data_IF_450846034186
#
_entry.id   IF_450846034186
#
_cell.length_a   1.000
_cell.length_b   1.000
_cell.length_c   1.000
_cell.angle_alpha   90.00
_cell.angle_beta   90.00
_cell.angle_gamma   90.00
#
_symmetry.space_group_name_H-M   'P 1'
#
loop_
_entity.id
_entity.type
_entity.pdbx_description
1 polymer ?
#
# COMPACT_ATOMS: atom_id res chain seq x y z
N UNK A 1 0.54 0.91 23.66
CA UNK A 1 -0.30 1.47 22.07
C UNK A 1 0.32 0.06 21.43
N UNK A 2 -0.50 -0.01 20.99
CA UNK A 2 -0.64 -1.07 19.38
C UNK A 2 -0.82 0.77 18.04
N UNK A 3 0.44 0.84 17.46
CA UNK A 3 -0.15 1.82 16.47
C UNK A 3 -0.23 0.64 15.29
N UNK A 4 -2.23 1.38 15.41
CA UNK A 4 -3.07 0.58 14.30
C UNK A 4 -2.58 1.46 13.13
N UNK A 5 -2.08 0.38 12.19
CA UNK A 5 -1.75 1.25 10.82
C UNK A 5 -3.22 1.35 10.54
N UNK A 6 -3.35 2.85 10.00
CA UNK A 6 -4.13 3.24 9.08
C UNK A 6 -4.41 2.53 8.18
N UNK A 7 -5.73 2.18 7.97
CA UNK A 7 -5.88 1.56 6.56
C UNK A 7 -5.81 2.96 5.30
N UNK A 8 -5.50 2.62 3.96
CA UNK A 8 -5.52 3.51 3.07
C UNK A 8 -6.69 3.89 3.07
N UNK A 9 -6.72 5.30 2.24
CA UNK A 9 -7.90 6.13 1.93
C UNK A 9 -9.14 5.32 1.07
N UNK A 10 -8.89 3.86 1.15
CA UNK A 10 -9.88 3.12 0.75
C UNK A 10 -10.23 2.16 1.82
N UNK A 11 -10.12 1.92 2.87
CA UNK A 11 -10.17 1.42 4.40
C UNK A 11 -9.48 0.06 4.17
N UNK A 12 -8.41 -0.18 3.22
CA UNK A 12 -7.53 -1.54 3.22
C UNK A 12 -6.77 -1.39 3.89
N UNK A 13 -6.12 -2.39 4.13
CA UNK A 13 -4.62 -2.52 5.11
C UNK A 13 -3.89 -2.51 3.53
N UNK A 14 -2.96 -1.62 4.00
CA UNK A 14 -1.14 -1.47 3.10
C UNK A 14 -0.69 -3.03 3.24
N UNK A 15 -0.08 -3.11 2.35
CA UNK A 15 0.68 -4.43 1.87
C UNK A 15 1.81 -4.04 2.29
N UNK A 16 2.68 -4.90 3.24
CA UNK A 16 4.00 -4.53 3.72
C UNK A 16 4.98 -6.26 3.39
N UNK A 17 5.78 -5.67 2.49
CA UNK A 17 7.19 -6.78 2.15
C UNK A 17 8.39 -6.36 3.08
N UNK A 18 8.65 -7.23 3.74
CA UNK A 18 10.16 -7.39 4.41
C UNK A 18 10.66 -9.06 4.07
N UNK A 19 12.26 -8.98 3.47
CA UNK A 19 13.00 -7.59 3.00
C UNK A 19 12.23 -7.13 1.62
N UNK A 20 11.89 -5.93 1.22
CA UNK A 20 11.75 -5.31 0.26
C UNK A 20 12.52 -5.36 -0.82
N UNK A 21 11.73 -4.95 -2.30
CA UNK A 21 12.05 -5.17 -3.47
C UNK A 21 13.07 -4.05 -3.85
N UNK A 22 12.90 -2.87 -3.48
CA UNK A 22 13.04 -1.25 -3.84
C UNK A 22 13.73 -0.78 -2.25
N UNK A 23 13.91 -1.53 -1.28
CA UNK A 23 14.85 -0.94 -0.07
C UNK A 23 14.48 -2.28 1.01
N UNK A 24 14.61 -1.60 2.35
CA UNK A 24 14.63 -2.72 3.49
C UNK A 24 13.11 -3.18 3.75
N UNK A 25 12.24 -1.63 3.28
CA UNK A 25 10.55 -1.98 3.88
C UNK A 25 10.20 -1.77 2.37
N UNK A 26 9.11 -2.82 1.68
CA UNK A 26 8.22 -2.00 0.73
C UNK A 26 6.67 -1.92 1.51
N UNK A 27 6.14 -0.39 1.11
CA UNK A 27 4.88 -0.31 1.24
C UNK A 27 4.25 -0.26 0.02
N UNK A 28 2.79 -0.91 0.11
CA UNK A 28 2.00 -0.73 -1.17
C UNK A 28 0.46 -0.29 -0.91
N UNK A 29 -0.46 0.30 -1.56
CA UNK A 29 -1.50 0.35 -1.40
C UNK A 29 -2.06 0.29 -3.16
N UNK A 30 -3.63 -0.55 -3.32
CA UNK A 30 -3.49 -0.81 -4.74
C UNK A 30 -4.98 0.09 -5.01
N UNK A 31 -4.99 1.24 -4.57
CA UNK A 31 -6.01 2.42 -4.93
C UNK A 31 -7.51 2.02 -4.68
N UNK A 32 -8.41 2.36 -5.13
CA UNK A 32 -9.88 1.67 -4.54
C UNK A 32 -10.25 0.75 -5.66
N UNK A 33 -9.50 -0.08 -6.01
CA UNK A 33 -10.09 -0.89 -6.88
C UNK A 33 -9.29 -2.35 -6.16
N UNK A 34 -8.13 -2.29 -5.47
CA UNK A 34 -7.41 -3.28 -4.88
C UNK A 34 -6.64 -4.35 -5.48
N UNK A 35 -6.37 -3.67 -7.13
CA UNK A 35 -5.50 -4.57 -7.89
C UNK A 35 -4.28 -3.90 -8.54
N UNK A 36 -3.11 -4.28 -8.67
CA UNK A 36 -2.33 -4.27 -9.19
C UNK A 36 -2.49 -3.63 -10.46
N UNK A 37 -1.85 -1.86 -10.96
CA UNK A 37 -1.92 -1.09 -11.48
C UNK A 37 -2.82 -0.19 -11.17
N UNK A 38 -3.74 0.09 -12.26
CA UNK A 38 -4.99 1.22 -12.57
C UNK A 38 -4.48 2.65 -12.34
N UNK A 39 -5.14 3.82 -12.66
CA UNK A 39 -4.91 5.52 -13.06
C UNK A 39 -5.84 5.90 -12.27
N UNK A 40 -5.06 7.27 -11.60
CA UNK A 40 -6.08 8.21 -11.17
C UNK A 40 -6.49 7.40 -9.77
N UNK A 41 -7.70 7.40 -8.89
CA UNK A 41 -8.39 6.76 -7.60
C UNK A 41 -7.50 4.93 -7.82
N UNK A 42 -7.48 4.33 -8.70
CA UNK A 42 -7.01 2.86 -8.83
C UNK A 42 -5.71 2.51 -8.41
N UNK A 43 -4.88 3.97 -8.97
CA UNK A 43 -3.39 3.93 -8.95
C UNK A 43 -3.08 3.20 -7.71
N UNK A 44 -1.84 2.33 -8.34
CA UNK A 44 -0.53 2.24 -6.82
C UNK A 44 -0.07 2.79 -6.26
N UNK A 45 -0.15 2.80 -4.90
CA UNK A 45 0.33 3.94 -3.82
C UNK A 45 1.50 3.15 -3.10
N UNK A 46 2.86 3.29 -4.00
CA UNK A 46 4.06 2.58 -3.35
C UNK A 46 4.93 3.99 -2.28
N UNK A 47 5.59 3.82 -1.54
CA UNK A 47 6.61 4.49 -0.85
C UNK A 47 7.77 4.89 -1.40
N UNK A 48 8.01 4.13 -2.44
CA UNK A 48 9.28 4.62 -3.14
C UNK A 48 9.42 5.16 -4.35
#
# INVERSE_FOLDING_TARGET
MKKELQNDPWGRPYLYRFPGTHGDLDLLSFGADGQEGGDGDNADIVNW
#
